data_IF_769551419184
#
_entry.id   IF_769551419184
#
_cell.length_a   1.000
_cell.length_b   1.000
_cell.length_c   1.000
_cell.angle_alpha   90.00
_cell.angle_beta   90.00
_cell.angle_gamma   90.00
#
_symmetry.space_group_name_H-M   'P 1'
#
loop_
_entity.id
_entity.type
_entity.pdbx_description
1 polymer ?
#
# COMPACT_ATOMS: atom_id res chain seq x y z
N UNK A 1 16.87 4.57 -3.16
CA UNK A 1 18.30 4.41 -3.14
C UNK A 1 18.16 5.06 -1.55
N UNK A 2 18.53 4.11 -0.52
CA UNK A 2 18.50 3.93 0.78
C UNK A 2 20.35 4.72 1.03
N UNK A 3 20.91 4.56 0.79
CA UNK A 3 22.49 4.91 1.17
C UNK A 3 22.82 6.62 0.89
N UNK A 4 21.96 7.01 -0.40
CA UNK A 4 21.91 8.44 -0.83
C UNK A 4 21.19 9.17 -0.72
N UNK A 5 19.89 8.52 0.11
CA UNK A 5 18.48 9.07 0.51
C UNK A 5 17.66 9.94 -0.47
N UNK A 6 17.88 9.39 -1.93
CA UNK A 6 17.40 9.73 -2.91
C UNK A 6 16.79 9.09 -3.75
N UNK A 7 15.77 9.09 -4.66
CA UNK A 7 14.91 8.48 -5.56
C UNK A 7 15.59 8.52 -6.83
N UNK A 8 15.78 8.14 -7.62
CA UNK A 8 16.50 8.04 -9.12
C UNK A 8 15.23 7.93 -10.17
N UNK A 9 14.81 8.98 -10.74
CA UNK A 9 13.99 8.56 -11.73
C UNK A 9 14.42 8.83 -13.12
N UNK A 10 14.01 7.52 -13.73
CA UNK A 10 14.38 6.95 -15.00
C UNK A 10 13.17 7.54 -15.91
N UNK A 11 13.56 8.26 -17.34
CA UNK A 11 12.72 8.57 -18.45
C UNK A 11 12.83 7.23 -19.31
N UNK A 12 11.60 7.02 -20.06
CA UNK A 12 11.52 5.68 -20.82
C UNK A 12 12.08 6.40 -22.16
N UNK A 13 12.53 5.81 -22.63
CA UNK A 13 12.95 5.86 -24.28
C UNK A 13 11.87 5.51 -25.41
N UNK A 14 10.61 4.49 -25.16
CA UNK A 14 10.02 3.91 -25.96
C UNK A 14 9.94 3.18 -26.57
N UNK A 15 11.60 2.47 -26.76
CA UNK A 15 12.71 1.55 -26.98
C UNK A 15 12.87 0.44 -26.49
N UNK A 16 12.23 0.47 -24.94
CA UNK A 16 12.86 0.20 -23.38
C UNK A 16 14.14 0.33 -23.18
N UNK A 17 14.60 1.36 -23.50
CA UNK A 17 15.92 2.00 -22.59
C UNK A 17 15.33 3.00 -21.94
N UNK A 18 16.39 3.29 -21.36
CA UNK A 18 16.17 4.45 -20.25
C UNK A 18 17.25 5.42 -20.26
N UNK A 19 17.18 6.60 -19.76
CA UNK A 19 17.58 7.65 -19.30
C UNK A 19 17.72 8.37 -17.93
N UNK A 20 18.50 8.23 -17.07
CA UNK A 20 19.07 8.58 -15.79
C UNK A 20 18.47 10.64 -16.24
N UNK A 21 17.27 10.81 -15.45
CA UNK A 21 16.57 12.08 -15.52
C UNK A 21 17.29 12.89 -14.50
N UNK A 22 16.78 12.85 -13.51
CA UNK A 22 16.75 13.30 -12.13
C UNK A 22 17.23 12.53 -10.61
N UNK A 23 17.64 12.60 -9.79
CA UNK A 23 17.99 12.41 -8.60
C UNK A 23 17.33 13.32 -7.32
N UNK A 24 16.39 12.97 -6.48
CA UNK A 24 15.75 13.70 -5.33
C UNK A 24 15.88 13.56 -4.32
N UNK A 25 16.45 14.32 -3.42
CA UNK A 25 16.70 14.00 -2.07
C UNK A 25 15.25 13.70 -1.41
N UNK A 26 15.06 12.51 -0.49
CA UNK A 26 13.82 12.64 0.04
C UNK A 26 13.62 12.57 1.29
N UNK A 27 15.17 12.18 1.99
CA UNK A 27 15.15 11.72 3.36
C UNK A 27 15.98 10.63 3.54
N UNK A 28 16.56 10.25 4.65
CA UNK A 28 16.76 8.87 5.39
C UNK A 28 16.15 7.58 4.87
N UNK A 29 16.88 6.56 4.60
CA UNK A 29 16.03 5.60 4.68
C UNK A 29 14.58 5.50 3.90
N UNK A 30 14.12 6.02 2.54
CA UNK A 30 13.02 6.27 1.46
C UNK A 30 13.00 4.48 1.32
N UNK A 31 11.84 3.87 1.83
CA UNK A 31 11.38 2.34 1.71
C UNK A 31 11.06 1.94 0.44
N UNK A 32 9.72 2.74 0.16
CA UNK A 32 8.57 2.80 -0.95
C UNK A 32 8.37 3.68 -1.71
N UNK A 33 7.72 3.77 -3.19
CA UNK A 33 7.00 5.01 -3.78
C UNK A 33 6.10 4.83 -3.75
N UNK A 34 4.77 5.58 -3.82
CA UNK A 34 3.77 5.09 -4.26
C UNK A 34 3.15 6.52 -5.47
N UNK A 35 2.69 6.29 -6.42
CA UNK A 35 2.44 7.29 -7.38
C UNK A 35 0.96 8.02 -7.43
N UNK A 36 0.56 9.08 -7.61
CA UNK A 36 -1.04 9.21 -7.50
C UNK A 36 -0.92 11.14 -7.78
N UNK A 37 -1.92 11.65 -8.43
CA UNK A 37 -2.20 13.13 -8.51
C UNK A 37 -3.03 13.54 -7.34
N UNK A 38 -2.10 14.03 -6.45
CA UNK A 38 -2.92 14.30 -4.96
C UNK A 38 -3.42 16.25 -4.82
N UNK A 39 -2.94 16.47 -5.68
CA UNK A 39 -3.27 18.29 -5.61
C UNK A 39 -4.65 18.78 -7.01
N UNK A 40 -5.04 17.61 -7.37
CA UNK A 40 -6.31 17.39 -8.93
C UNK A 40 -5.56 18.29 -10.04
N UNK A 41 -4.29 18.06 -10.20
CA UNK A 41 -3.79 19.35 -11.23
C UNK A 41 -3.45 18.30 -12.16
N UNK A 42 -3.69 17.15 -12.35
CA UNK A 42 -3.57 16.02 -13.52
C UNK A 42 -2.09 15.69 -13.78
N UNK A 43 -1.06 15.96 -13.04
CA UNK A 43 0.24 15.02 -12.80
C UNK A 43 0.40 14.76 -11.46
N UNK A 44 0.89 13.42 -11.98
CA UNK A 44 1.55 12.40 -10.61
C UNK A 44 2.53 12.86 -9.71
N UNK A 45 1.98 12.92 -8.70
CA UNK A 45 2.95 13.06 -7.83
C UNK A 45 3.73 12.02 -6.86
N UNK A 46 4.93 11.91 -5.73
CA UNK A 46 5.24 10.52 -5.45
C UNK A 46 5.13 11.06 -4.02
N UNK A 47 4.63 9.59 -2.97
CA UNK A 47 4.25 9.34 -1.60
C UNK A 47 5.77 8.50 -1.35
N UNK A 48 6.62 9.09 -0.28
CA UNK A 48 7.57 8.34 0.09
C UNK A 48 6.97 8.53 1.54
N UNK A 49 7.62 6.86 2.50
CA UNK A 49 7.29 6.75 3.55
C UNK A 49 8.77 6.98 3.85
N UNK A 50 9.11 7.44 4.87
CA UNK A 50 10.57 7.26 5.38
C UNK A 50 11.07 6.21 6.48
N UNK A 51 11.50 5.28 6.64
CA UNK A 51 11.88 4.40 7.59
C UNK A 51 12.63 4.55 8.39
N UNK A 52 12.23 4.52 10.19
CA UNK A 52 12.95 5.01 11.10
C UNK A 52 12.87 6.26 11.35
N UNK A 53 11.74 6.98 10.60
CA UNK A 53 11.52 8.40 10.54
C UNK A 53 10.18 8.65 11.24
N UNK A 54 9.35 9.88 11.31
CA UNK A 54 8.11 9.84 11.81
C UNK A 54 7.46 10.98 10.56
N UNK A 55 8.09 10.81 9.61
CA UNK A 55 7.27 11.26 8.40
C UNK A 55 7.51 10.81 7.14
N UNK A 56 6.50 11.06 6.09
CA UNK A 56 6.25 10.66 4.55
C UNK A 56 7.02 11.92 3.69
N UNK A 57 7.68 11.81 2.80
CA UNK A 57 7.86 13.12 2.11
C UNK A 57 7.19 12.73 0.73
N UNK A 58 6.19 13.69 0.54
CA UNK A 58 5.58 14.05 -0.46
C UNK A 58 6.69 15.16 -1.81
N UNK A 59 6.51 14.77 -2.77
CA UNK A 59 7.08 15.28 -4.32
C UNK A 59 5.87 15.68 -5.32
N UNK A 60 5.55 17.03 -5.41
CA UNK A 60 4.56 17.16 -6.37
C UNK A 60 5.51 17.81 -8.44
N UNK A 61 4.86 16.51 -8.93
CA UNK A 61 5.30 16.66 -10.08
C UNK A 61 4.73 18.17 -10.98
N UNK A 62 5.79 18.46 -11.99
CA UNK A 62 5.30 19.66 -13.10
C UNK A 62 4.96 19.02 -14.47
N UNK A 63 4.42 20.01 -15.26
CA UNK A 63 4.22 19.84 -16.77
C UNK A 63 5.37 19.08 -17.39
N UNK A 64 6.92 19.41 -17.18
CA UNK A 64 7.87 18.82 -17.78
C UNK A 64 8.34 17.48 -17.02
N UNK A 65 7.46 16.98 -16.52
CA UNK A 65 7.84 15.38 -15.41
C UNK A 65 9.06 15.91 -14.36
N UNK A 66 9.51 16.72 -14.00
CA UNK A 66 9.94 16.90 -12.75
C UNK A 66 9.09 17.21 -11.55
N UNK A 67 9.96 16.88 -10.30
CA UNK A 67 9.75 17.13 -9.11
C UNK A 67 10.22 18.46 -8.34
N UNK A 68 8.66 19.41 -8.31
CA UNK A 68 9.91 20.75 -7.74
C UNK A 68 9.24 21.25 -6.33
N UNK A 69 8.60 20.53 -6.09
CA UNK A 69 8.08 20.89 -4.35
C UNK A 69 8.00 19.69 -3.61
N UNK A 70 8.55 19.65 -2.66
CA UNK A 70 8.37 18.53 -1.58
C UNK A 70 8.07 19.21 -0.16
N UNK A 71 7.25 18.42 0.36
CA UNK A 71 6.81 18.73 1.07
C UNK A 71 6.37 17.11 2.41
N UNK A 72 7.10 17.97 3.47
CA UNK A 72 6.84 16.90 4.74
C UNK A 72 5.50 16.86 5.72
N UNK A 73 5.10 14.94 5.60
CA UNK A 73 3.74 15.11 6.17
C UNK A 73 4.30 14.23 7.37
N UNK A 74 3.90 14.92 8.61
CA UNK A 74 4.33 14.08 10.19
C UNK A 74 3.67 12.84 10.12
N UNK A 75 3.73 11.89 10.00
CA UNK A 75 2.95 10.81 9.48
C UNK A 75 2.79 10.03 10.69
N UNK A 76 3.62 10.04 11.88
CA UNK A 76 3.31 8.99 12.78
C UNK A 76 5.11 8.02 12.46
N UNK A 77 5.21 7.61 13.70
CA UNK A 77 6.82 6.80 13.72
C UNK A 77 6.68 5.57 12.84
N UNK A 78 7.94 5.54 12.14
CA UNK A 78 8.61 4.49 11.55
C UNK A 78 7.14 4.23 10.11
N UNK A 79 7.34 4.83 9.64
CA UNK A 79 5.81 4.52 8.04
C UNK A 79 6.74 3.62 7.11
N UNK A 80 5.89 2.59 7.02
CA UNK A 80 6.47 1.21 5.82
C UNK A 80 6.15 1.31 4.69
N UNK A 81 4.54 1.99 4.61
CA UNK A 81 3.86 1.62 3.54
C UNK A 81 2.31 2.87 3.73
N UNK A 82 2.02 3.67 2.26
CA UNK A 82 1.05 4.24 2.07
C UNK A 82 0.02 3.94 1.38
N UNK A 83 -0.91 3.74 1.28
CA UNK A 83 -2.22 3.39 0.42
C UNK A 83 -3.05 5.13 0.24
N UNK A 84 -3.14 5.18 -1.26
CA UNK A 84 -4.08 6.36 -1.54
C UNK A 84 -5.18 6.40 -2.30
N UNK A 85 -6.27 6.77 -1.87
CA UNK A 85 -7.37 6.68 -2.32
C UNK A 85 -8.35 7.77 -1.84
N UNK A 86 -9.92 8.02 -2.28
CA UNK A 86 -10.43 8.67 -2.04
C UNK A 86 -11.27 7.77 -0.98
N UNK A 87 -11.17 7.91 0.26
CA UNK A 87 -11.69 6.94 1.23
C UNK A 87 -12.97 7.90 1.97
N UNK A 88 -13.64 9.15 2.02
CA UNK A 88 -14.26 9.82 2.28
C UNK A 88 -15.10 10.42 0.96
N UNK A 89 -15.47 9.86 -0.07
CA UNK A 89 -16.13 10.18 -1.14
C UNK A 89 -16.15 11.35 -1.28
N UNK A 90 -15.01 12.55 -1.53
CA UNK A 90 -15.07 13.82 -1.55
C UNK A 90 -14.73 14.19 -2.96
N UNK A 91 -13.82 13.39 -4.02
CA UNK A 91 -13.61 13.60 -4.77
C UNK A 91 -11.46 13.71 -4.65
N UNK A 92 -11.19 13.98 -3.69
CA UNK A 92 -9.71 13.93 -3.22
C UNK A 92 -8.85 12.73 -3.04
N UNK A 93 -7.81 12.90 -3.34
CA UNK A 93 -7.21 11.68 -2.99
C UNK A 93 -6.63 11.84 -1.25
N UNK A 94 -7.17 11.13 -0.47
CA UNK A 94 -6.35 10.79 0.73
C UNK A 94 -5.76 9.72 1.36
N UNK A 95 -4.81 9.42 2.38
CA UNK A 95 -3.41 8.58 2.74
C UNK A 95 -3.92 8.05 4.03
N UNK A 96 -3.50 6.71 3.67
CA UNK A 96 -3.45 5.43 4.91
C UNK A 96 -2.16 5.06 5.01
N UNK A 97 -1.57 5.64 5.90
CA UNK A 97 -0.20 5.50 6.42
C UNK A 97 0.08 4.07 7.42
N UNK A 98 0.69 3.05 7.34
CA UNK A 98 1.50 2.10 8.34
C UNK A 98 2.37 2.50 8.57
N UNK A 99 2.81 1.50 9.95
CA UNK A 99 3.60 2.17 10.74
C UNK A 99 4.45 0.39 11.43
N UNK A 100 5.56 0.07 11.08
CA UNK A 100 6.43 -0.85 11.54
C UNK A 100 6.35 -1.41 13.02
N UNK A 101 6.68 -0.55 13.74
CA UNK A 101 7.14 -0.45 14.53
C UNK A 101 6.10 -0.03 16.15
N UNK A 102 4.48 0.15 15.34
CA UNK A 102 3.76 0.67 16.16
C UNK A 102 2.44 -0.18 15.98
N UNK A 103 1.39 -0.05 16.94
CA UNK A 103 0.46 -0.58 16.35
C UNK A 103 -1.45 -0.22 15.54
N UNK A 104 -1.02 0.89 15.01
CA UNK A 104 -2.11 1.84 14.55
C UNK A 104 -1.61 1.99 13.05
N UNK A 105 -2.37 2.26 12.13
CA UNK A 105 -2.23 3.08 10.89
C UNK A 105 -2.83 4.66 11.32
N UNK A 106 -2.29 5.04 10.48
CA UNK A 106 -2.81 7.24 10.61
C UNK A 106 -3.43 7.08 9.23
N UNK A 107 -4.60 7.62 9.36
CA UNK A 107 -5.50 7.84 8.31
C UNK A 107 -5.89 9.65 8.52
N UNK A 108 -5.43 10.39 7.09
CA UNK A 108 -5.44 11.44 6.38
C UNK A 108 -6.33 11.78 5.52
N UNK A 109 -6.95 12.61 5.30
CA UNK A 109 -7.92 13.46 4.82
C UNK A 109 -6.93 14.40 3.84
N UNK A 110 -7.14 13.76 2.42
CA UNK A 110 -7.09 15.28 1.96
C UNK A 110 -7.59 16.08 1.04
N UNK A 111 -7.27 17.67 0.94
CA UNK A 111 -8.15 18.53 0.22
C UNK A 111 -7.89 18.96 -0.98
N UNK A 112 -7.57 18.15 -1.52
CA UNK A 112 -7.38 18.18 -3.22
C UNK A 112 -6.33 19.44 -3.75
N UNK A 113 -5.50 19.96 -2.42
CA UNK A 113 -4.42 21.04 -3.31
C UNK A 113 -3.18 20.45 -2.39
N UNK A 114 -2.92 19.16 -2.40
CA UNK A 114 -2.18 18.64 -1.67
C UNK A 114 -1.56 18.89 -0.70
N UNK A 115 -2.15 19.24 0.71
CA UNK A 115 -2.53 19.35 1.70
C UNK A 115 -3.03 18.23 2.40
N UNK A 116 -2.90 18.21 3.21
CA UNK A 116 -3.79 16.79 4.58
C UNK A 116 -3.94 17.20 5.27
N UNK A 117 -5.11 16.91 6.14
CA UNK A 117 -5.24 16.64 7.63
C UNK A 117 -5.46 15.09 8.43
N UNK A 118 -4.78 15.49 9.49
CA UNK A 118 -4.86 14.09 10.44
C UNK A 118 -6.48 13.50 10.81
N UNK A 119 -7.17 12.48 10.43
CA UNK A 119 -8.08 12.35 11.07
C UNK A 119 -8.23 11.64 12.45
N UNK A 120 -7.00 10.27 12.09
CA UNK A 120 -7.09 9.42 13.50
C UNK A 120 -6.42 8.90 13.13
N UNK A 121 -5.81 7.83 14.34
CA UNK A 121 -4.91 6.05 14.14
C UNK A 121 -6.25 5.61 14.50
N UNK A 122 -5.79 4.63 13.69
CA UNK A 122 -6.38 3.18 13.96
C UNK A 122 -5.93 2.17 14.67
N UNK A 123 -6.33 1.65 15.59
CA UNK A 123 -5.29 0.57 16.41
C UNK A 123 -5.94 -0.77 15.75
N UNK A 124 -4.56 -1.23 14.90
CA UNK A 124 -4.69 -2.53 14.20
C UNK A 124 -3.58 -4.10 14.64
N UNK A 125 -3.23 -3.29 15.90
CA UNK A 125 -1.81 -4.16 16.48
C UNK A 125 -0.84 -4.83 15.65
N UNK A 126 0.42 -5.12 15.66
CA UNK A 126 1.07 -5.84 14.85
C UNK A 126 2.00 -4.75 14.47
N UNK A 127 3.44 -4.94 14.11
CA UNK A 127 3.83 -3.90 12.86
C UNK A 127 2.73 -4.01 11.78
N UNK A 128 2.54 -2.97 10.86
CA UNK A 128 2.23 -3.31 9.57
C UNK A 128 3.03 -3.19 8.09
N UNK A 129 2.74 -3.63 7.68
CA UNK A 129 4.37 -3.84 6.41
C UNK A 129 3.71 -3.16 4.80
N UNK A 130 2.44 -3.76 4.47
CA UNK A 130 1.61 -3.25 3.30
C UNK A 130 0.41 -3.01 3.66
N UNK A 131 -0.21 -2.35 2.81
CA UNK A 131 -1.89 -1.88 2.97
C UNK A 131 -2.34 -1.60 1.13
N UNK A 132 -3.52 -2.01 1.15
CA UNK A 132 -4.15 -1.93 0.30
C UNK A 132 -5.48 -1.40 0.81
N UNK A 133 -6.22 -0.17 -0.53
CA UNK A 133 -7.55 0.28 0.04
C UNK A 133 -8.56 -0.91 -1.60
N UNK A 134 -9.67 -0.78 -1.07
CA UNK A 134 -10.19 -1.66 -1.90
C UNK A 134 -11.50 -1.78 -1.68
N UNK A 135 -12.65 -1.44 -2.10
CA UNK A 135 -14.36 -2.11 -1.57
C UNK A 135 -14.49 -3.52 -1.68
N UNK A 136 -14.01 -4.36 -0.78
CA UNK A 136 -14.25 -5.77 -0.44
C UNK A 136 -15.55 -6.18 -0.27
N UNK A 137 -16.41 -5.49 0.36
CA UNK A 137 -17.44 -5.56 0.81
C UNK A 137 -18.62 -5.60 -0.50
N UNK A 138 -18.37 -5.18 -1.54
CA UNK A 138 -19.04 -4.19 -2.13
C UNK A 138 -20.33 -3.16 -2.12
N UNK A 139 -20.04 -2.68 -0.95
CA UNK A 139 -21.14 -2.01 -0.66
C UNK A 139 -20.98 -0.33 -1.10
N UNK A 140 -19.94 -0.32 -1.94
CA UNK A 140 -19.39 1.39 -2.72
C UNK A 140 -18.74 1.85 -1.56
N UNK A 141 -17.96 1.56 -0.84
CA UNK A 141 -17.31 2.58 0.45
C UNK A 141 -15.99 1.43 -0.02
N UNK A 142 -14.95 2.13 0.37
CA UNK A 142 -13.59 1.67 0.36
C UNK A 142 -13.03 1.16 1.77
N UNK A 143 -12.49 -0.26 2.23
CA UNK A 143 -11.72 -0.92 2.99
C UNK A 143 -10.97 -0.53 2.71
N UNK A 144 -9.88 -1.42 4.11
CA UNK A 144 -8.39 -1.24 4.38
C UNK A 144 -7.94 -2.92 4.33
N UNK A 145 -6.75 -3.62 3.81
CA UNK A 145 -6.59 -4.72 3.48
C UNK A 145 -4.82 -4.73 4.46
N UNK A 146 -4.57 -4.92 5.46
CA UNK A 146 -2.98 -5.50 5.59
C UNK A 146 -2.45 -6.32 6.09
N UNK A 147 -0.91 -6.18 6.11
CA UNK A 147 -0.38 -7.05 6.84
C UNK A 147 -0.15 -7.09 7.79
N UNK A 148 0.19 -8.10 9.41
CA UNK A 148 0.68 -7.69 10.86
C UNK A 148 1.80 -8.60 10.68
N UNK A 149 3.17 -7.66 10.47
CA UNK A 149 4.49 -8.39 10.33
C UNK A 149 4.30 -9.20 11.40
N UNK A 150 4.50 -8.76 12.95
CA UNK A 150 5.01 -9.53 13.78
C UNK A 150 3.48 -10.37 14.53
N UNK A 151 2.92 -10.03 14.06
CA UNK A 151 1.32 -10.75 14.84
C UNK A 151 1.25 -12.03 13.49
N UNK A 152 1.66 -12.57 12.58
CA UNK A 152 1.94 -13.41 11.21
C UNK A 152 0.12 -13.28 11.34
N UNK A 153 -0.21 -12.79 10.93
CA UNK A 153 -1.39 -11.86 10.24
C UNK A 153 -1.51 -11.35 9.04
N UNK A 154 -2.96 -11.30 8.55
CA UNK A 154 -3.29 -9.95 8.08
C UNK A 154 -4.63 -9.40 8.64
N UNK A 155 -5.04 -8.55 8.23
CA UNK A 155 -6.22 -7.50 8.79
C UNK A 155 -7.18 -6.90 7.76
N UNK A 156 -8.36 -6.42 7.96
CA UNK A 156 -9.32 -5.79 6.82
C UNK A 156 -9.88 -4.69 8.37
N UNK A 157 -10.36 -3.87 7.50
CA UNK A 157 -11.16 -3.04 8.09
C UNK A 157 -12.32 -2.54 6.94
N UNK A 158 -13.37 -2.40 7.23
CA UNK A 158 -14.66 -1.77 6.65
C UNK A 158 -14.68 0.01 6.83
N UNK A 159 -14.83 0.64 5.78
CA UNK A 159 -15.21 2.02 5.43
C UNK A 159 -16.53 2.25 5.91
N UNK A 160 -16.63 3.65 6.24
CA UNK A 160 -17.75 4.03 6.52
C UNK A 160 -18.32 5.21 5.03
N UNK A 161 -17.53 5.42 4.50
CA UNK A 161 -17.12 6.06 2.84
C UNK A 161 -16.80 7.77 3.64
N UNK A 162 -17.06 8.25 4.55
CA UNK A 162 -16.46 9.39 5.64
C UNK A 162 -15.22 8.99 6.15
N UNK A 163 -14.01 8.63 5.19
CA UNK A 163 -13.10 8.44 6.39
C UNK A 163 -12.62 7.40 7.34
N UNK A 164 -13.56 7.29 8.43
CA UNK A 164 -13.71 6.73 9.16
C UNK A 164 -14.14 4.64 8.64
N UNK A 165 -13.12 3.97 9.82
CA UNK A 165 -13.13 2.44 9.84
C UNK A 165 -13.73 2.01 11.38
N UNK A 166 -14.21 0.83 10.94
CA UNK A 166 -15.02 0.11 11.85
C UNK A 166 -14.30 -1.56 11.31
N UNK A 167 -14.76 -2.31 12.49
CA UNK A 167 -14.97 -4.18 12.15
C UNK A 167 -13.55 -4.35 11.87
N UNK A 168 -12.63 -4.55 12.70
CA UNK A 168 -11.02 -5.04 12.37
C UNK A 168 -11.75 -6.37 12.69
N UNK A 169 -11.37 -7.12 11.63
CA UNK A 169 -11.07 -8.72 11.48
C UNK A 169 -9.44 -8.98 11.02
N UNK A 170 -9.34 -10.44 11.49
CA UNK A 170 -8.00 -10.32 11.60
C UNK A 170 -7.75 -11.97 10.72
N UNK A 171 -7.12 -12.74 10.28
CA UNK A 171 -6.84 -14.16 9.46
C UNK A 171 -5.13 -14.41 9.78
N UNK A 172 -5.23 -15.84 10.38
CA UNK A 172 -3.55 -15.95 10.54
C UNK A 172 -3.18 -16.88 8.96
N UNK A 173 -1.92 -16.28 9.32
CA UNK A 173 -1.14 -16.90 8.10
C UNK A 173 0.36 -17.60 8.08
N UNK A 174 0.95 -17.69 7.53
CA UNK A 174 2.48 -17.66 7.45
C UNK A 174 3.45 -16.53 8.19
N UNK A 175 4.23 -16.94 8.53
CA UNK A 175 5.25 -15.76 9.69
C UNK A 175 6.01 -15.00 8.66
N UNK A 176 5.61 -13.49 9.34
CA UNK A 176 6.35 -12.40 9.31
C UNK A 176 5.54 -12.15 7.44
N UNK A 177 4.08 -12.36 7.82
CA UNK A 177 3.84 -11.91 6.37
C UNK A 177 4.31 -10.38 6.29
N UNK A 178 4.47 -10.09 4.40
CA UNK A 178 4.86 -8.46 4.25
C UNK A 178 4.13 -7.85 2.79
N UNK A 179 4.25 -8.37 1.84
CA UNK A 179 3.58 -7.98 0.73
C UNK A 179 2.43 -8.70 0.39
N UNK A 180 1.02 -7.94 0.39
CA UNK A 180 -0.16 -8.59 -0.04
C UNK A 180 -0.61 -8.29 -1.30
N UNK A 181 -1.50 -8.82 -2.29
CA UNK A 181 -2.30 -8.69 -2.95
C UNK A 181 -3.50 -8.69 -2.78
N UNK A 182 -4.32 -8.30 -3.76
CA UNK A 182 -6.10 -8.35 -3.64
C UNK A 182 -6.56 -8.92 -5.19
N UNK A 183 -6.85 -10.18 -5.36
CA UNK A 183 -7.81 -10.32 -6.79
C UNK A 183 -8.95 -11.27 -6.69
N UNK A 184 -9.59 -11.82 -7.24
CA UNK A 184 -10.30 -13.00 -7.40
C UNK A 184 -9.50 -14.19 -8.14
N UNK A 185 -9.25 -14.85 -7.23
CA UNK A 185 -7.84 -15.74 -7.56
C UNK A 185 -8.92 -17.16 -8.17
N UNK A 186 -10.15 -17.38 -7.65
CA UNK A 186 -10.78 -18.95 -7.61
C UNK A 186 -12.19 -18.22 -8.48
N UNK A 187 -11.90 -16.81 -9.03
CA UNK A 187 -13.46 -16.82 -9.85
C UNK A 187 -15.23 -17.04 -9.31
N UNK A 188 -14.69 -16.84 -7.94
CA UNK A 188 -15.74 -17.07 -7.42
C UNK A 188 -16.81 -15.72 -6.64
N UNK A 189 -15.90 -14.55 -7.34
CA UNK A 189 -16.75 -13.21 -7.43
C UNK A 189 -16.38 -12.34 -6.22
N UNK A 190 -15.53 -12.91 -4.86
CA UNK A 190 -15.11 -12.64 -4.04
C UNK A 190 -13.17 -12.27 -4.31
N UNK A 191 -13.04 -11.14 -3.27
CA UNK A 191 -12.11 -10.85 -3.94
C UNK A 191 -11.26 -12.20 -2.05
N UNK A 192 -9.88 -12.43 -2.83
CA UNK A 192 -9.26 -13.12 -2.61
C UNK A 192 -8.01 -12.55 -1.48
N UNK A 193 -7.10 -13.36 -0.99
CA UNK A 193 -5.42 -12.44 -0.84
C UNK A 193 -4.62 -13.39 -0.71
N UNK A 194 -3.32 -12.84 -1.67
CA UNK A 194 -1.84 -13.44 -1.75
C UNK A 194 -1.45 -12.54 -0.51
N UNK A 195 -0.15 -13.30 0.22
CA UNK A 195 0.41 -12.52 0.77
C UNK A 195 1.59 -13.46 1.09
N UNK A 196 2.90 -12.54 0.75
CA UNK A 196 4.30 -13.28 1.04
C UNK A 196 4.37 -13.52 2.68
N UNK A 197 5.23 -14.27 2.83
CA UNK A 197 5.63 -15.09 4.30
C UNK A 197 6.97 -15.00 4.56
N UNK A 198 7.57 -13.99 4.55
CA UNK A 198 9.01 -14.36 4.30
C UNK A 198 9.83 -15.57 5.31
N UNK A 199 9.45 -15.58 6.07
CA UNK A 199 10.25 -16.70 7.31
C UNK A 199 10.01 -17.92 6.83
N UNK A 200 8.90 -18.34 6.70
CA UNK A 200 8.12 -19.40 5.93
C UNK A 200 8.20 -19.73 4.38
N UNK A 201 9.29 -18.83 4.13
CA UNK A 201 9.06 -19.49 2.49
C UNK A 201 8.46 -20.01 1.61
N UNK A 202 6.93 -19.23 1.79
CA UNK A 202 5.66 -19.43 1.06
C UNK A 202 4.87 -18.34 0.15
N UNK A 203 3.59 -18.33 -0.59
CA UNK A 203 2.63 -17.61 -0.17
C UNK A 203 1.49 -18.34 0.07
N UNK A 204 0.93 -17.43 1.39
CA UNK A 204 0.03 -18.02 1.67
C UNK A 204 -1.38 -17.48 0.90
N UNK A 205 -2.26 -18.40 0.52
CA UNK A 205 -3.69 -17.83 -0.27
C UNK A 205 -4.93 -18.11 0.76
N UNK A 206 -5.27 -17.08 0.57
CA UNK A 206 -6.64 -16.72 1.76
C UNK A 206 -7.99 -16.53 0.55
N UNK A 207 -8.52 -17.16 1.11
CA UNK A 207 -9.86 -17.52 0.29
C UNK A 207 -10.85 -16.31 1.21
N UNK A 208 -11.52 -15.24 0.24
CA UNK A 208 -12.74 -14.36 0.23
C UNK A 208 -13.86 -15.20 1.16
N UNK A 209 -14.55 -14.69 1.68
CA UNK A 209 -15.85 -15.76 2.50
C UNK A 209 -17.31 -14.54 1.97
N UNK A 210 -18.37 -15.30 1.87
CA UNK A 210 -19.51 -14.47 1.72
C UNK A 210 -19.86 -13.38 3.03
N UNK A 211 -19.26 -13.66 4.26
CA UNK A 211 -19.57 -12.30 5.29
C UNK A 211 -18.57 -11.14 5.42
N UNK A 212 -17.37 -11.20 3.93
CA UNK A 212 -16.40 -10.23 3.41
C UNK A 212 -15.30 -10.43 4.59
N UNK A 213 -15.03 -11.31 5.39
CA UNK A 213 -13.78 -12.18 6.19
C UNK A 213 -12.86 -12.90 5.44
N UNK A 214 -11.80 -13.44 5.54
CA UNK A 214 -10.80 -14.37 4.95
C UNK A 214 -10.79 -15.24 5.61
N UNK A 215 -10.14 -17.00 5.16
CA UNK A 215 -9.65 -18.06 5.21
C UNK A 215 -9.05 -18.54 4.58
N UNK A 216 -7.59 -19.16 5.73
CA UNK A 216 -6.78 -19.73 4.70
C UNK A 216 -7.12 -20.89 3.91
N UNK A 217 -6.84 -20.58 2.63
CA UNK A 217 -6.81 -21.66 1.71
C UNK A 217 -5.63 -22.45 1.84
N UNK A 218 -4.55 -21.65 1.38
CA UNK A 218 -3.70 -22.96 1.00
C UNK A 218 -1.98 -22.10 0.75
N UNK A 219 -0.78 -22.88 1.33
CA UNK A 219 0.37 -22.53 1.06
C UNK A 219 1.39 -22.67 0.19
N UNK A 220 2.01 -22.11 -1.06
CA UNK A 220 2.71 -22.22 -2.17
C UNK A 220 4.04 -21.89 -1.80
N UNK A 221 4.97 -22.65 -2.11
CA UNK A 221 6.63 -22.60 -1.82
C UNK A 221 6.97 -21.74 -2.63
N UNK A 222 8.02 -20.58 -2.15
CA UNK A 222 8.23 -19.39 -2.72
C UNK A 222 9.67 -19.53 -2.60
N UNK A 223 10.73 -18.67 -3.41
CA UNK A 223 12.12 -18.87 -3.06
C UNK A 223 12.01 -18.54 -1.86
N UNK A 224 13.81 -17.91 -1.23
CA UNK A 224 14.49 -18.15 -0.09
C UNK A 224 14.33 -16.76 0.18
N UNK A 225 13.17 -16.39 1.26
CA UNK A 225 13.20 -14.95 2.03
C UNK A 225 12.18 -14.28 0.50
N UNK A 226 10.99 -14.43 0.25
CA UNK A 226 10.33 -13.74 -0.79
C UNK A 226 10.06 -12.41 -0.40
N UNK A 227 10.15 -11.20 -1.21
CA UNK A 227 9.81 -10.13 0.14
C UNK A 227 8.65 -9.07 -1.14
N UNK A 228 8.08 -9.60 -2.03
CA UNK A 228 7.52 -8.98 -2.80
C UNK A 228 6.27 -9.63 -3.94
N UNK A 229 5.63 -9.53 -4.06
CA UNK A 229 3.94 -10.21 -5.25
C UNK A 229 3.75 -9.05 -5.85
N UNK A 230 3.49 -9.85 -6.90
CA UNK A 230 2.21 -8.63 -8.33
C UNK A 230 1.47 -9.94 -8.36
N UNK A 231 -0.01 -9.89 -8.41
CA UNK A 231 -1.01 -10.46 -9.13
C UNK A 231 -1.06 -9.53 -10.32
N UNK A 232 -1.20 -10.46 -11.79
CA UNK A 232 -1.89 -10.25 -13.19
C UNK A 232 -1.85 -11.61 -13.81
N UNK A 233 -2.99 -11.57 -15.07
CA UNK A 233 -2.78 -11.96 -16.24
C UNK A 233 -1.37 -12.04 -16.71
N UNK A 234 -0.47 -12.89 -16.65
CA UNK A 234 0.69 -12.94 -17.35
C UNK A 234 0.78 -13.45 -18.24
N UNK A 235 0.05 -14.46 -18.85
CA UNK A 235 0.30 -14.96 -19.66
C UNK A 235 -0.86 -14.60 -21.15
N UNK A 236 -1.79 -14.34 -20.33
CA UNK A 236 -3.59 -13.69 -21.14
C UNK A 236 -3.98 -14.76 -21.40
N UNK A 237 -4.05 -15.76 -20.56
CA UNK A 237 -5.06 -16.82 -20.32
C UNK A 237 -6.57 -16.71 -19.33
N UNK A 238 -6.79 -15.17 -19.40
CA UNK A 238 -7.41 -14.38 -18.65
C UNK A 238 -8.23 -15.18 -17.28
N UNK A 239 -6.68 -15.71 -16.98
CA UNK A 239 -6.86 -16.47 -15.21
C UNK A 239 -5.68 -15.39 -14.78
N UNK A 240 -5.60 -15.04 -13.18
CA UNK A 240 -5.02 -14.47 -12.34
C UNK A 240 -3.42 -15.01 -11.89
N UNK A 241 -2.57 -14.66 -12.55
CA UNK A 241 -1.20 -15.45 -11.90
C UNK A 241 -0.69 -14.58 -10.35
N UNK A 242 0.32 -15.10 -10.14
CA UNK A 242 1.29 -14.50 -8.67
C UNK A 242 2.36 -14.66 -9.73
N UNK A 243 3.59 -13.50 -9.12
CA UNK A 243 4.90 -13.58 -9.25
C UNK A 243 5.62 -12.55 -8.28
#
# INVERSE_FOLDING_TARGET
>A
NISSNTITLLHGKGDGAFSIRDEYFVGPSPHLVRINDLNNDGINDLVIPIFGRNFTTILFGDENGSFVNRTILFSGDTPSDVAIDDIDMDGNKDLVVSHFDVNYITVFIGNGNGSFVKKENIDVHGGQHSLLIKDINFDGKLDIVGSLFYDDKIFSLFGSGNGSFYTLNTCNVGKLPSTIALDDFNYDGLYDIAVVCEFDNVISILSGNDDFTFSFGANFIAGNRPAALISADINNDGKIDIA
#
